data_IF_127393825355
#
_entry.id   IF_127393825355
#
_cell.length_a   1.000
_cell.length_b   1.000
_cell.length_c   1.000
_cell.angle_alpha   90.00
_cell.angle_beta   90.00
_cell.angle_gamma   90.00
#
_symmetry.space_group_name_H-M   'P 1'
#
loop_
_entity.id
_entity.type
_entity.pdbx_description
1 polymer ?
#
# COMPACT_ATOMS: atom_id res chain seq x y z
N UNK A 1 -15.14 -15.48 14.68
CA UNK A 1 -15.59 -13.97 15.15
C UNK A 1 -15.09 -14.13 16.53
N UNK A 2 -14.58 -13.13 17.16
CA UNK A 2 -14.45 -13.38 18.67
C UNK A 2 -15.47 -13.22 19.54
N UNK A 3 -15.43 -14.18 20.80
CA UNK A 3 -16.87 -14.11 21.50
C UNK A 3 -17.17 -12.39 22.92
N UNK A 4 -17.71 -11.78 22.10
CA UNK A 4 -18.14 -10.33 22.47
C UNK A 4 -18.27 -11.21 24.37
N UNK A 5 -18.04 -11.92 24.72
CA UNK A 5 -18.38 -11.90 26.43
C UNK A 5 -17.48 -10.85 27.00
N UNK A 6 -15.89 -11.44 26.81
CA UNK A 6 -14.90 -10.50 27.12
C UNK A 6 -14.33 -9.18 26.90
N UNK A 7 -15.55 -8.16 27.14
CA UNK A 7 -15.87 -6.70 26.52
C UNK A 7 -14.32 -6.08 26.66
N UNK A 8 -14.02 -6.53 27.89
CA UNK A 8 -12.60 -5.71 28.42
C UNK A 8 -11.17 -5.56 27.57
N UNK A 9 -11.78 -6.80 26.55
CA UNK A 9 -10.29 -6.51 25.56
C UNK A 9 -10.74 -6.17 24.78
N UNK A 10 -11.98 -5.61 24.15
CA UNK A 10 -11.71 -4.52 22.90
C UNK A 10 -11.91 -3.42 22.97
N UNK A 11 -11.91 -2.42 22.10
CA UNK A 11 -11.66 -1.38 21.82
C UNK A 11 -12.71 -0.74 21.56
N UNK A 12 -13.74 -0.11 22.18
CA UNK A 12 -14.89 0.73 21.54
C UNK A 12 -14.73 1.78 21.08
N UNK A 13 -15.00 2.02 19.41
CA UNK A 13 -14.88 2.67 17.96
C UNK A 13 -15.44 4.14 18.91
N UNK A 14 -14.69 5.52 18.53
CA UNK A 14 -15.01 6.45 19.04
C UNK A 14 -15.16 7.00 17.43
N UNK A 15 -15.99 8.40 17.02
CA UNK A 15 -16.37 9.10 16.15
C UNK A 15 -17.37 8.76 14.92
N UNK A 16 -18.01 9.80 14.47
CA UNK A 16 -19.22 9.21 13.81
C UNK A 16 -18.55 8.77 12.17
N UNK A 17 -17.23 8.38 11.24
CA UNK A 17 -16.86 8.36 10.89
C UNK A 17 -15.69 7.15 10.83
N UNK A 18 -16.10 6.83 11.92
CA UNK A 18 -15.05 5.75 12.45
C UNK A 18 -15.24 3.93 11.27
N UNK A 19 -14.28 3.19 11.20
CA UNK A 19 -14.45 2.41 10.12
C UNK A 19 -13.47 1.32 10.36
N UNK A 20 -13.85 -0.17 10.72
CA UNK A 20 -13.30 -0.99 11.02
C UNK A 20 -12.20 -1.38 9.42
N UNK A 21 -11.12 -2.40 9.64
CA UNK A 21 -10.18 -2.34 8.15
C UNK A 21 -10.91 -3.77 8.21
N UNK A 22 -10.85 -4.21 6.37
CA UNK A 22 -10.67 -5.75 6.45
C UNK A 22 -9.71 -6.19 5.83
N UNK A 23 -9.32 -7.26 5.87
CA UNK A 23 -7.68 -7.74 5.08
C UNK A 23 -6.61 -6.62 5.08
N UNK A 24 -6.15 -6.27 6.19
CA UNK A 24 -5.01 -5.13 6.22
C UNK A 24 -3.87 -6.02 6.03
N UNK A 25 -2.75 -5.07 5.49
CA UNK A 25 -1.45 -5.58 5.26
C UNK A 25 -0.76 -4.24 5.86
N UNK A 26 0.71 -4.48 6.12
CA UNK A 26 1.93 -3.52 6.81
C UNK A 26 1.45 -2.50 7.86
N UNK A 27 0.41 -3.38 9.01
CA UNK A 27 0.33 -2.54 10.25
C UNK A 27 2.15 -2.30 10.77
N UNK A 28 2.15 -1.03 10.72
CA UNK A 28 3.28 -0.16 12.07
C UNK A 28 2.68 0.80 13.00
N UNK A 29 3.52 1.09 13.51
CA UNK A 29 3.64 2.18 14.20
C UNK A 29 4.22 3.09 14.33
N UNK A 30 3.19 4.50 14.24
CA UNK A 30 4.15 6.16 14.18
C UNK A 30 4.77 6.52 15.75
N UNK A 31 5.76 7.74 15.39
CA UNK A 31 6.08 7.66 16.57
C UNK A 31 5.57 8.27 17.77
N UNK A 32 4.35 8.85 17.98
CA UNK A 32 3.85 9.16 18.83
C UNK A 32 2.41 7.82 19.28
N UNK A 33 2.58 6.83 18.70
CA UNK A 33 1.96 5.53 19.12
C UNK A 33 1.08 5.36 18.65
N UNK A 34 0.17 5.98 17.56
CA UNK A 34 -0.85 5.69 16.70
C UNK A 34 -0.42 4.61 15.43
N UNK A 35 -1.32 3.60 14.88
CA UNK A 35 -1.43 2.38 14.50
C UNK A 35 -1.86 2.69 13.16
N UNK A 36 -1.07 2.20 12.43
CA UNK A 36 -0.84 3.08 10.65
C UNK A 36 -1.13 1.48 9.85
N UNK A 37 -2.08 1.33 9.23
CA UNK A 37 -2.17 0.02 7.71
C UNK A 37 -2.17 0.45 6.45
N UNK A 38 -2.56 -0.56 5.76
CA UNK A 38 -3.01 -0.19 4.63
C UNK A 38 -4.75 -1.58 4.60
N UNK A 39 -5.63 -0.89 4.64
CA UNK A 39 -7.06 -1.64 4.52
C UNK A 39 -7.22 -1.96 3.34
N UNK A 40 -7.36 -3.02 3.01
CA UNK A 40 -7.16 -3.73 1.38
C UNK A 40 -8.82 -3.09 1.03
N UNK A 41 -9.87 -3.72 2.24
CA UNK A 41 -11.13 -4.08 1.88
C UNK A 41 -11.90 -4.58 1.52
N UNK A 42 -11.28 -5.85 1.71
CA UNK A 42 -11.27 -7.10 0.61
C UNK A 42 -12.48 -7.85 1.18
N UNK A 43 -13.52 -8.60 0.89
CA UNK A 43 -14.35 -9.04 1.59
C UNK A 43 -14.95 -8.26 2.43
N UNK A 44 -14.80 -6.78 2.53
CA UNK A 44 -15.80 -5.72 3.20
C UNK A 44 -17.32 -6.03 3.22
N UNK A 45 -18.31 -5.92 4.17
CA UNK A 45 -19.41 -6.29 4.56
C UNK A 45 -20.01 -4.88 4.97
N UNK A 46 -21.11 -4.44 4.15
CA UNK A 46 -22.49 -3.88 4.82
C UNK A 46 -23.27 -4.27 6.26
N UNK A 47 -22.83 -3.93 7.27
CA UNK A 47 -23.50 -4.30 8.50
C UNK A 47 -24.96 -4.10 8.11
N UNK A 48 -25.49 -2.93 7.26
CA UNK A 48 -27.06 -2.45 7.89
C UNK A 48 -27.63 -3.12 6.44
N UNK A 49 -26.93 -3.77 6.20
CA UNK A 49 -27.37 -4.80 4.75
C UNK A 49 -27.46 -5.96 5.19
N UNK A 50 -27.52 -6.95 6.44
CA UNK A 50 -27.98 -7.66 6.66
C UNK A 50 -25.93 -8.80 6.79
N UNK A 51 -24.97 -7.91 6.42
CA UNK A 51 -23.93 -8.06 6.57
C UNK A 51 -23.28 -8.76 4.74
N UNK A 52 -24.04 -8.40 3.88
CA UNK A 52 -24.10 -8.41 2.22
C UNK A 52 -22.81 -7.67 2.37
N UNK A 53 -21.69 -8.51 1.34
CA UNK A 53 -20.71 -7.72 0.96
C UNK A 53 -20.71 -6.71 -0.16
N UNK A 54 -19.53 -5.90 0.26
CA UNK A 54 -19.36 -4.34 -0.57
C UNK A 54 -18.88 -4.95 -2.07
N UNK A 55 -19.87 -4.24 -2.90
CA UNK A 55 -19.10 -4.74 -4.38
C UNK A 55 -19.23 -4.22 -5.20
N UNK A 56 -18.76 -3.80 -6.50
CA UNK A 56 -19.44 -2.61 -7.59
C UNK A 56 -18.07 -1.66 -7.25
N UNK A 57 -18.62 -0.46 -7.57
CA UNK A 57 -18.12 0.73 -7.50
C UNK A 57 -17.90 1.35 -5.95
N UNK A 58 -18.68 0.23 -4.91
CA UNK A 58 -18.36 0.59 -3.61
C UNK A 58 -17.24 0.09 -2.67
N UNK A 59 -16.77 -0.69 -3.76
CA UNK A 59 -15.45 -0.68 -3.16
C UNK A 59 -14.35 0.03 -2.88
N UNK A 60 -13.46 -0.50 -2.12
CA UNK A 60 -12.36 1.22 -1.90
C UNK A 60 -11.22 0.02 -1.31
N UNK A 61 -9.72 0.37 -1.36
CA UNK A 61 -8.80 0.63 -0.48
C UNK A 61 -8.69 1.91 0.14
N UNK A 62 -7.52 1.68 1.44
CA UNK A 62 -6.91 2.66 2.13
C UNK A 62 -5.81 2.35 3.14
N UNK A 63 -4.92 3.12 2.76
CA UNK A 63 -4.33 3.91 4.18
C UNK A 63 -4.98 4.67 5.56
N UNK A 64 -4.65 4.00 6.61
CA UNK A 64 -5.35 4.24 8.03
C UNK A 64 -4.91 4.38 9.28
N UNK A 65 -5.35 5.81 9.97
CA UNK A 65 -4.17 5.64 10.64
C UNK A 65 -5.32 6.02 11.96
N UNK A 66 -5.02 4.81 13.07
CA UNK A 66 -5.73 4.70 14.69
C UNK A 66 -5.12 5.24 15.72
N UNK A 67 -5.88 6.26 16.22
CA UNK A 67 -5.35 6.54 17.89
C UNK A 67 -6.18 5.38 18.52
N UNK A 68 -4.96 4.37 19.78
CA UNK A 68 -5.81 3.86 20.47
C UNK A 68 -5.62 4.63 21.92
N UNK A 69 -6.70 4.14 22.59
CA UNK A 69 -6.66 4.81 24.10
C UNK A 69 -6.46 3.65 25.37
N UNK A 70 -5.37 2.92 25.36
CA UNK A 70 -5.59 1.90 26.39
C UNK A 70 -6.34 2.15 28.10
N UNK A 71 -6.04 3.25 28.13
CA UNK A 71 -6.66 3.92 29.70
C UNK A 71 -8.09 3.48 29.59
N UNK A 72 -8.63 4.00 28.38
CA UNK A 72 -10.04 4.55 28.08
C UNK A 72 -10.53 3.11 27.50
N UNK A 73 -9.94 2.03 26.93
CA UNK A 73 -10.37 1.32 25.89
C UNK A 73 -11.04 1.59 24.90
N UNK A 74 -10.59 3.23 23.94
CA UNK A 74 -11.14 3.51 22.89
C UNK A 74 -9.79 3.42 21.91
N UNK A 75 -10.88 3.51 20.42
CA UNK A 75 -9.91 4.04 19.36
C UNK A 75 -10.77 4.52 18.20
N UNK A 76 -10.26 5.52 18.03
CA UNK A 76 -10.37 6.89 17.03
C UNK A 76 -9.58 6.38 15.86
N UNK A 77 -10.36 6.83 14.23
CA UNK A 77 -9.59 6.70 13.25
C UNK A 77 -9.31 8.40 12.74
N UNK A 78 -7.67 8.48 12.86
CA UNK A 78 -6.90 9.76 12.69
C UNK A 78 -6.83 10.08 11.50
N UNK A 79 -6.45 9.50 10.32
CA UNK A 79 -6.52 9.80 9.28
C UNK A 79 -7.06 8.45 7.98
N UNK A 80 -6.97 8.93 7.08
CA UNK A 80 -7.36 8.24 5.90
C UNK A 80 -7.11 8.50 4.59
N UNK A 81 -6.60 8.01 3.85
CA UNK A 81 -6.66 8.38 2.19
C UNK A 81 -6.55 7.18 1.30
N UNK A 82 -7.42 7.21 0.28
CA UNK A 82 -7.26 6.17 -0.79
C UNK A 82 -9.01 6.03 -0.61
N UNK A 83 -10.01 6.24 0.30
CA UNK A 83 -11.53 6.32 -0.01
C UNK A 83 -12.15 6.72 -1.42
N UNK A 84 -11.49 7.83 -1.16
CA UNK A 84 -11.92 9.06 -2.19
C UNK A 84 -11.74 8.26 -3.71
N UNK A 85 -10.96 7.54 -3.53
CA UNK A 85 -10.55 7.04 -5.15
C UNK A 85 -11.22 5.90 -5.32
N UNK A 86 -12.10 5.40 -4.37
CA UNK A 86 -13.27 4.27 -5.09
C UNK A 86 -12.55 3.00 -5.47
N UNK A 87 -13.05 2.94 -6.21
CA UNK A 87 -12.51 1.27 -7.38
C UNK A 87 -11.55 1.26 -7.90
N UNK A 88 -11.35 2.82 -8.64
CA UNK A 88 -10.00 3.05 -9.37
C UNK A 88 -8.52 2.85 -8.83
N UNK A 89 -9.00 2.58 -7.65
CA UNK A 89 -7.76 2.46 -6.53
C UNK A 89 -7.59 1.23 -5.75
N UNK A 90 -8.66 0.25 -5.71
CA UNK A 90 -9.06 -0.92 -4.72
C UNK A 90 -7.78 -1.74 -5.26
N UNK A 91 -7.15 -2.20 -4.67
CA UNK A 91 -6.01 -3.07 -3.69
C UNK A 91 -6.58 -3.95 -3.30
N UNK A 92 -7.22 -5.14 -3.89
CA UNK A 92 -7.64 -6.38 -2.91
C UNK A 92 -7.07 -6.84 -2.41
N UNK A 93 -5.29 -7.15 -2.34
CA UNK A 93 -4.57 -7.86 -1.91
C UNK A 93 -2.94 -7.39 -1.62
N UNK A 94 -2.62 -8.13 -0.73
CA UNK A 94 -0.60 -7.24 -0.31
C UNK A 94 -0.82 -5.55 -0.16
N UNK A 95 -0.25 -4.61 -0.66
CA UNK A 95 0.33 -3.66 -0.60
C UNK A 95 0.74 -2.90 0.68
N UNK A 96 0.72 -1.61 0.95
CA UNK A 96 1.48 -1.34 2.07
C UNK A 96 1.24 0.49 2.27
N UNK A 97 1.64 0.60 3.45
CA UNK A 97 1.79 2.44 3.76
C UNK A 97 2.78 2.24 5.12
N UNK A 98 3.88 3.50 4.29
CA UNK A 98 5.08 3.66 4.95
C UNK A 98 5.33 4.76 5.59
N UNK A 99 5.61 5.38 6.96
CA UNK A 99 5.91 6.60 7.24
C UNK A 99 7.54 6.74 6.77
N UNK A 100 7.78 8.04 5.98
CA UNK A 100 8.68 8.53 5.71
C UNK A 100 9.75 9.48 6.96
N UNK A 101 8.76 9.86 8.03
CA UNK A 101 9.52 10.45 9.26
C UNK A 101 8.79 10.09 10.27
N UNK A 102 8.15 8.75 10.28
CA UNK A 102 7.32 8.55 11.90
C UNK A 102 6.01 9.14 12.32
N UNK A 103 5.29 10.35 11.39
CA UNK A 103 4.31 10.72 11.01
C UNK A 103 3.23 10.69 10.10
N UNK A 104 2.65 11.16 10.35
CA UNK A 104 1.17 11.14 9.44
C UNK A 104 1.21 11.86 8.15
N UNK A 105 2.12 12.37 8.65
CA UNK A 105 1.99 13.96 7.28
C UNK A 105 2.79 13.78 6.16
N UNK A 106 3.61 12.63 6.16
CA UNK A 106 4.69 12.10 4.54
C UNK A 106 4.83 10.64 5.06
N UNK A 107 3.77 10.18 4.18
CA UNK A 107 3.27 8.97 3.98
C UNK A 107 3.53 8.37 2.52
N UNK A 108 4.23 6.96 2.44
CA UNK A 108 4.76 6.56 0.88
C UNK A 108 3.71 5.34 0.77
N UNK A 109 2.78 5.53 -0.21
CA UNK A 109 1.70 4.38 0.00
C UNK A 109 1.86 3.17 -1.12
N UNK A 110 1.65 1.84 -1.00
CA UNK A 110 2.12 1.42 -2.49
C UNK A 110 0.27 0.38 -2.39
N UNK A 111 -0.66 1.00 -3.45
CA UNK A 111 -1.60 0.09 -3.80
C UNK A 111 -0.83 -1.06 -4.35
N UNK A 112 -0.72 -2.51 -4.24
CA UNK A 112 0.12 -3.38 -5.09
C UNK A 112 -1.01 -4.42 -5.78
N UNK A 113 -1.92 -4.12 -6.05
CA UNK A 113 -2.71 -5.29 -6.73
C UNK A 113 -3.82 -4.93 -7.13
N UNK A 114 -4.26 -3.94 -7.67
CA UNK A 114 -5.40 -2.88 -8.18
C UNK A 114 -5.36 -4.17 -9.55
N UNK A 115 -6.70 -4.38 -10.05
CA UNK A 115 -6.97 -4.89 -10.86
C UNK A 115 -6.59 -4.11 -12.20
N UNK A 116 -6.11 -4.32 -13.12
CA UNK A 116 -6.17 -3.25 -14.47
C UNK A 116 -7.24 -3.52 -15.49
N UNK A 117 -7.56 -4.82 -16.45
CA UNK A 117 -8.15 -4.45 -17.74
C UNK A 117 -9.56 -5.18 -17.23
N UNK A 118 -10.02 -5.61 -16.62
CA UNK A 118 -11.34 -6.21 -15.63
C UNK A 118 -12.09 -4.81 -14.99
N UNK A 119 -13.08 -3.62 -15.91
CA UNK A 119 -13.67 -2.61 -15.18
C UNK A 119 -14.80 -3.04 -14.22
N UNK A 120 -15.67 -4.57 -14.99
CA UNK A 120 -16.79 -4.76 -15.04
C UNK A 120 -17.00 -5.77 -13.65
N UNK A 121 -15.94 -6.60 -13.56
CA UNK A 121 -15.64 -7.31 -12.42
C UNK A 121 -15.20 -7.39 -11.30
N UNK A 122 -13.92 -6.30 -11.02
CA UNK A 122 -13.09 -6.10 -10.62
C UNK A 122 -12.73 -6.53 -8.61
N UNK A 123 -14.93 -6.45 -8.56
CA UNK A 123 -14.74 -5.87 -6.77
C UNK A 123 -15.57 -7.54 -6.73
N UNK A 124 -15.68 -8.21 -7.20
CA UNK A 124 -16.22 -9.60 -6.95
C UNK A 124 -14.91 -11.00 -7.02
N UNK A 125 -13.83 -10.38 -7.28
CA UNK A 125 -12.49 -10.81 -7.23
C UNK A 125 -11.85 -11.34 -5.71
N UNK A 126 -11.36 -12.69 -5.43
CA UNK A 126 -10.76 -12.90 -3.93
C UNK A 126 -9.13 -13.08 -4.74
N UNK A 127 -8.17 -12.74 -3.51
CA UNK A 127 -7.00 -12.97 -3.66
C UNK A 127 -6.35 -14.40 -4.95
N UNK A 128 -7.43 -15.35 -4.59
CA UNK A 128 -7.37 -16.91 -5.16
C UNK A 128 -7.52 -16.57 -7.17
N UNK A 129 -8.24 -15.05 -7.37
CA UNK A 129 -8.32 -15.37 -8.82
C UNK A 129 -7.77 -14.46 -9.50
N UNK A 130 -6.41 -13.98 -8.73
CA UNK A 130 -5.33 -12.72 -9.42
C UNK A 130 -5.13 -13.44 -10.42
N UNK A 131 -5.02 -14.68 -10.87
CA UNK A 131 -4.25 -15.45 -11.76
C UNK A 131 -5.06 -15.92 -12.57
N UNK A 132 -6.57 -15.31 -12.46
CA UNK A 132 -7.68 -16.02 -13.78
C UNK A 132 -6.93 -15.16 -15.13
N UNK A 133 -7.55 -16.38 -16.02
CA UNK A 133 -6.62 -16.39 -17.66
C UNK A 133 -7.63 -14.77 -18.26
N UNK A 134 -6.59 -13.45 -18.55
CA UNK A 134 -7.03 -12.62 -19.37
C UNK A 134 -6.97 -11.21 -18.22
N UNK A 135 -6.86 -11.51 -16.88
CA UNK A 135 -7.33 -10.52 -16.07
C UNK A 135 -5.55 -10.16 -15.59
N UNK A 136 -5.05 -8.90 -15.54
CA UNK A 136 -3.86 -8.68 -15.10
C UNK A 136 -4.09 -7.44 -14.02
N UNK A 137 -2.78 -7.47 -13.10
CA UNK A 137 -2.82 -6.78 -12.42
C UNK A 137 -1.73 -5.42 -12.02
N UNK A 138 -2.06 -4.23 -11.35
CA UNK A 138 -1.16 -3.06 -12.07
C UNK A 138 -0.78 -2.94 -10.20
N UNK A 139 0.13 -1.57 -9.63
CA UNK A 139 0.82 -1.51 -8.96
C UNK A 139 0.17 0.52 -8.62
N UNK A 140 -0.29 1.29 -7.78
CA UNK A 140 0.07 2.49 -7.67
C UNK A 140 1.19 2.57 -6.95
N UNK A 141 1.68 3.67 -6.68
CA UNK A 141 2.42 4.19 -5.79
C UNK A 141 2.21 5.93 -5.52
N UNK A 142 2.27 5.66 -4.72
CA UNK A 142 1.76 7.28 -4.07
C UNK A 142 2.37 8.14 -3.05
N UNK A 143 3.23 9.19 -2.81
CA UNK A 143 3.23 9.75 -2.16
C UNK A 143 2.50 10.79 -1.35
N UNK A 144 2.57 10.91 -0.32
CA UNK A 144 1.21 11.93 0.60
C UNK A 144 2.09 12.91 1.30
N UNK A 145 1.91 14.21 1.14
CA UNK A 145 2.99 15.40 1.68
C UNK A 145 1.38 16.16 2.81
N UNK A 146 1.41 16.41 3.91
CA UNK A 146 1.11 16.94 4.49
C UNK A 146 -0.87 17.19 3.67
N UNK A 147 -0.89 15.56 3.37
CA UNK A 147 -2.04 15.22 2.94
C UNK A 147 -2.76 16.05 1.38
N UNK A 148 -1.65 16.44 0.99
CA UNK A 148 -1.43 16.68 -0.68
C UNK A 148 -0.58 15.14 -1.31
N UNK A 149 -1.33 14.84 -2.53
CA UNK A 149 -0.47 14.06 -3.17
C UNK A 149 0.30 14.89 -3.93
N UNK A 150 1.93 13.94 -3.88
CA UNK A 150 2.77 15.13 -4.37
C UNK A 150 3.58 13.99 -5.31
N UNK A 151 3.24 12.79 -5.07
CA UNK A 151 4.25 11.72 -6.60
C UNK A 151 2.73 10.76 -6.62
N UNK A 152 2.64 10.37 -8.12
CA UNK A 152 2.06 8.69 -8.22
C UNK A 152 2.95 8.37 -9.38
N UNK A 153 3.37 7.16 -9.18
CA UNK A 153 3.37 6.06 -10.15
C UNK A 153 2.42 5.03 -10.21
N UNK A 154 2.18 4.86 -11.46
CA UNK A 154 1.42 3.28 -12.02
C UNK A 154 1.95 2.89 -12.98
N UNK A 155 2.16 1.53 -12.31
CA UNK A 155 3.37 0.33 -12.82
C UNK A 155 1.50 -0.94 -13.66
N UNK A 156 1.82 -0.78 -14.87
CA UNK A 156 0.66 -1.69 -15.56
C UNK A 156 1.49 -2.02 -16.79
N UNK A 157 1.13 -3.46 -17.09
CA UNK A 157 0.78 -4.25 -18.41
C UNK A 157 -0.21 -4.73 -19.00
N UNK A 158 -0.51 -4.76 -20.22
CA UNK A 158 -1.59 -5.38 -21.16
C UNK A 158 -1.50 -7.15 -20.84
N UNK A 159 -0.37 -7.58 -20.34
CA UNK A 159 -0.27 -9.08 -20.50
C UNK A 159 -0.13 -9.58 -19.29
N UNK A 160 0.69 -8.65 -18.29
CA UNK A 160 1.34 -9.55 -17.32
C UNK A 160 0.99 -8.94 -15.99
N UNK A 161 1.14 -9.13 -14.83
CA UNK A 161 0.93 -8.82 -13.31
C UNK A 161 1.82 -7.68 -13.08
N UNK A 162 1.60 -6.47 -12.78
CA UNK A 162 2.87 -5.92 -12.11
C UNK A 162 2.02 -5.54 -10.79
N UNK A 163 2.77 -6.70 -9.88
CA UNK A 163 2.15 -7.10 -8.61
C UNK A 163 3.58 -6.56 -7.52
N UNK A 164 3.19 -5.27 -6.76
CA UNK A 164 4.34 -4.83 -5.62
C UNK A 164 3.59 -5.18 -4.29
N UNK A 165 4.63 -6.23 -3.59
CA UNK A 165 4.20 -6.26 -1.69
C UNK A 165 4.63 -5.51 -1.19
N UNK A 166 5.09 -4.57 -1.70
CA UNK A 166 5.42 -3.03 -0.97
C UNK A 166 6.68 -2.01 -1.52
N UNK A 167 6.50 -0.99 -1.91
CA UNK A 167 7.57 0.05 -1.92
C UNK A 167 8.54 1.06 -0.75
N UNK A 168 9.58 0.99 -1.07
CA UNK A 168 10.28 1.89 -0.22
C UNK A 168 11.08 2.82 -0.80
N UNK A 169 10.64 4.09 -0.20
CA UNK A 169 11.60 5.20 -1.00
C UNK A 169 13.01 5.34 0.15
N UNK A 170 13.96 5.51 -0.41
CA UNK A 170 14.96 5.00 -0.22
C UNK A 170 16.40 6.68 -0.96
N UNK A 171 17.15 7.09 0.03
CA UNK A 171 18.30 7.91 -0.49
C UNK A 171 19.33 6.66 -0.77
N UNK A 172 20.20 6.60 -2.47
CA UNK A 172 20.77 5.72 -2.80
C UNK A 172 21.89 6.07 -2.37
N UNK A 173 22.53 7.23 -1.97
CA UNK A 173 23.75 7.44 -1.55
C UNK A 173 23.40 8.75 -0.04
N UNK A 174 24.63 8.52 1.03
CA UNK A 174 24.53 9.08 2.01
C UNK A 174 25.31 10.33 1.66
N UNK A 175 25.03 11.48 1.67
CA UNK A 175 25.71 12.58 0.98
C UNK A 175 26.53 12.88 2.46
N UNK A 176 28.11 12.81 2.42
CA UNK A 176 28.67 13.26 3.60
C UNK A 176 28.32 15.13 3.41
N UNK A 177 28.28 15.77 4.91
CA UNK A 177 27.65 16.90 4.67
C UNK A 177 29.10 17.84 4.28
N UNK A 178 29.95 17.15 3.70
CA UNK A 178 30.70 17.89 3.19
C UNK A 178 31.01 17.93 1.11
N UNK A 179 29.86 18.52 0.87
CA UNK A 179 29.71 18.88 -0.88
C UNK A 179 31.11 19.61 -0.88
N UNK A 180 31.98 20.52 -0.64
CA UNK A 180 32.99 21.03 -1.05
C UNK A 180 33.88 20.55 -1.79
N UNK A 181 33.67 18.86 -1.65
CA UNK A 181 34.29 18.08 -2.15
C UNK A 181 33.67 16.84 -3.26
N UNK A 182 32.70 17.10 -4.09
CA UNK A 182 32.35 16.53 -4.89
C UNK A 182 33.40 16.59 -5.93
N UNK A 183 34.21 15.14 -6.06
CA UNK A 183 35.18 14.72 -7.10
C UNK A 183 34.53 15.52 -8.58
N UNK A 184 35.40 15.63 -9.65
CA UNK A 184 34.99 15.77 -10.52
C UNK A 184 34.79 15.13 -11.68
N UNK A 185 34.88 13.33 -10.76
CA UNK A 185 35.02 12.18 -11.18
C UNK A 185 33.25 11.70 -11.32
N UNK A 186 32.52 12.14 -10.63
CA UNK A 186 30.76 12.07 -10.86
C UNK A 186 30.84 12.38 -12.62
N UNK A 187 31.15 13.38 -13.17
CA UNK A 187 30.54 13.71 -14.84
C UNK A 187 31.10 12.49 -15.50
N UNK A 188 32.48 11.34 -15.01
CA UNK A 188 32.81 10.55 -15.80
C UNK A 188 31.70 9.21 -15.48
N UNK A 189 31.36 8.99 -14.80
CA UNK A 189 30.36 7.60 -14.29
C UNK A 189 29.56 7.45 -15.23
N UNK A 190 28.66 8.50 -16.25
CA UNK A 190 27.58 8.27 -17.18
C UNK A 190 27.98 7.86 -18.40
N UNK A 191 29.86 7.99 -18.48
CA UNK A 191 29.67 7.32 -19.92
C UNK A 191 30.61 5.96 -19.80
N UNK A 192 31.07 5.82 -18.38
CA UNK A 192 31.64 4.51 -19.16
C UNK A 192 31.16 3.06 -17.90
N UNK A 193 29.54 3.28 -17.89
CA UNK A 193 28.67 2.73 -17.19
C UNK A 193 28.28 1.21 -17.95
N UNK A 194 28.02 0.94 -19.17
CA UNK A 194 27.64 0.21 -19.51
C UNK A 194 28.43 0.00 -20.94
N UNK A 195 29.79 -0.69 -20.50
CA UNK A 195 30.46 -1.74 -21.19
C UNK A 195 29.36 -3.14 -21.11
N UNK A 196 28.82 -2.95 -22.02
CA UNK A 196 27.63 -4.66 -22.44
C UNK A 196 29.01 -5.68 -22.03
N UNK A 197 29.14 -6.26 -20.88
CA UNK A 197 29.63 -7.59 -20.88
C UNK A 197 29.05 -8.53 -21.55
N UNK A 198 28.83 -8.86 -22.80
CA UNK A 198 28.33 -10.14 -23.45
C UNK A 198 28.72 -11.45 -22.07
N UNK A 199 28.16 -11.80 -21.59
CA UNK A 199 28.14 -12.88 -20.85
C UNK A 199 27.97 -13.93 -21.86
N UNK A 200 28.97 -14.76 -22.05
CA UNK A 200 28.77 -15.80 -22.79
C UNK A 200 28.76 -17.24 -22.54
N UNK A 201 26.99 -17.06 -23.09
CA UNK A 201 25.96 -18.38 -22.02
C UNK A 201 26.55 -19.66 -22.47
N UNK A 202 27.19 -19.66 -23.62
CA UNK A 202 27.94 -20.69 -24.31
C UNK A 202 28.10 -22.23 -23.17
N UNK A 203 28.83 -21.56 -22.06
CA UNK A 203 29.66 -22.42 -21.23
C UNK A 203 28.63 -22.77 -20.18
N UNK A 204 27.26 -22.43 -20.19
CA UNK A 204 26.28 -23.15 -18.63
C UNK A 204 26.29 -24.27 -18.94
N UNK A 205 26.39 -25.32 -18.50
CA UNK A 205 26.55 -27.04 -18.06
C UNK A 205 25.17 -27.06 -17.31
N UNK A 206 23.97 -27.41 -18.07
CA UNK A 206 22.96 -27.89 -17.64
C UNK A 206 23.25 -29.18 -16.55
N UNK A 207 22.83 -28.57 -15.20
CA UNK A 207 22.65 -30.08 -14.17
C UNK A 207 21.37 -29.88 -13.50
#
# INVERSE_FOLDING_TARGET
GWDKTDSKYFFTPEGEDFEWFYAQHNVTMLDNGDIMLFDNGTAKVKREDNDKRVTGDDVYSRAVIYHIDTENMTVSQVYEYGKERGADWYADWISGVDSLDGTKDHLFITAGSHLHNDEENRSDYYPADMFQQGLTKMTHIDQIDNGNLTFELTVAGDTYNALTYRSFRMVPYTVSADLTEVPEVLGSLGETAYEETETDLSQAETV
#
